data_IF_623177110784
#
_entry.id   IF_623177110784
#
_cell.length_a   1.000
_cell.length_b   1.000
_cell.length_c   1.000
_cell.angle_alpha   90.00
_cell.angle_beta   90.00
_cell.angle_gamma   90.00
#
_symmetry.space_group_name_H-M   'P 1'
#
loop_
_entity.id
_entity.type
_entity.pdbx_description
1 polymer ?
#
# COMPACT_ATOMS: atom_id res chain seq x y z
N UNK A 1 12.98 -13.97 26.34
CA UNK A 1 11.94 -14.14 25.15
C UNK A 1 10.86 -13.82 24.98
N UNK A 2 9.77 -13.70 26.20
CA UNK A 2 8.55 -12.92 26.13
C UNK A 2 8.52 -11.53 25.72
N UNK A 3 9.12 -10.18 25.46
CA UNK A 3 9.16 -8.98 25.19
C UNK A 3 9.08 -9.03 23.52
N UNK A 4 9.99 -9.67 22.76
CA UNK A 4 9.99 -9.70 21.27
C UNK A 4 8.80 -10.31 20.72
N UNK A 5 8.14 -11.42 21.32
CA UNK A 5 6.68 -11.80 20.90
C UNK A 5 5.97 -10.96 20.81
N UNK A 6 5.91 -10.08 22.28
CA UNK A 6 4.82 -8.97 22.31
C UNK A 6 4.64 -7.97 21.09
N UNK A 7 5.89 -7.39 20.85
CA UNK A 7 6.32 -6.37 20.05
C UNK A 7 5.67 -6.99 18.25
N UNK A 8 6.23 -8.24 17.91
CA UNK A 8 5.67 -8.76 16.75
C UNK A 8 3.77 -9.02 16.92
N UNK A 9 3.39 -8.97 17.76
CA UNK A 9 1.61 -9.11 18.14
C UNK A 9 1.46 -8.10 17.84
N UNK A 10 1.93 -6.89 18.62
CA UNK A 10 1.34 -5.41 18.53
C UNK A 10 1.66 -4.71 17.34
N UNK A 11 2.53 -5.27 16.76
CA UNK A 11 2.85 -4.74 15.52
C UNK A 11 1.93 -5.01 14.65
N UNK A 12 1.63 -6.80 14.40
CA UNK A 12 0.61 -7.27 13.81
C UNK A 12 -0.99 -6.73 13.69
N UNK A 13 -0.60 -6.71 14.50
CA UNK A 13 -2.84 -5.73 15.90
C UNK A 13 -2.63 -3.83 14.93
N UNK A 14 -1.46 -3.73 14.88
CA UNK A 14 -1.40 -2.16 14.57
C UNK A 14 -1.59 -2.31 13.03
N UNK A 15 -0.91 -3.06 12.46
CA UNK A 15 -0.89 -3.27 11.00
C UNK A 15 -2.31 -3.61 10.51
N UNK A 16 -3.22 -4.89 11.74
CA UNK A 16 -4.38 -5.05 10.79
C UNK A 16 -5.48 -3.94 11.66
N UNK A 17 -5.51 -3.26 12.72
CA UNK A 17 -6.81 -2.14 12.93
C UNK A 17 -6.14 -1.21 12.07
N UNK A 18 -5.10 -0.53 11.57
CA UNK A 18 -5.00 0.58 10.55
C UNK A 18 -5.54 0.36 9.03
N UNK A 19 -5.23 -0.72 8.67
CA UNK A 19 -6.18 -1.79 7.38
C UNK A 19 -7.38 -1.73 7.43
N UNK A 20 -7.94 -2.01 8.68
CA UNK A 20 -9.39 -1.98 8.98
C UNK A 20 -9.92 -0.44 8.87
N UNK A 21 -9.11 0.84 8.96
CA UNK A 21 -9.66 2.02 8.99
C UNK A 21 -9.82 2.69 10.38
N UNK A 22 -9.16 1.25 11.47
CA UNK A 22 -9.67 1.92 12.78
C UNK A 22 -8.36 2.00 13.35
N UNK A 23 -7.71 3.62 13.17
CA UNK A 23 -6.50 4.23 14.07
C UNK A 23 -6.18 4.25 15.35
N UNK A 24 -7.64 4.66 15.72
CA UNK A 24 -7.62 4.82 17.39
C UNK A 24 -7.27 3.93 18.28
N UNK A 25 -8.00 2.24 17.63
CA UNK A 25 -7.40 0.83 18.37
C UNK A 25 -6.11 0.67 18.27
N UNK A 26 -5.58 1.12 16.92
CA UNK A 26 -4.44 0.63 16.41
C UNK A 26 -3.21 1.77 17.87
N UNK A 27 -3.58 2.80 17.78
CA UNK A 27 -3.45 3.58 18.57
C UNK A 27 -3.09 2.91 20.24
N UNK A 28 -4.18 2.44 20.81
CA UNK A 28 -4.61 2.26 22.00
C UNK A 28 -3.45 0.66 22.12
N UNK A 29 -3.36 -0.14 21.32
CA UNK A 29 -2.32 -1.63 20.84
C UNK A 29 -1.30 -0.92 21.42
N UNK A 30 -0.38 0.28 20.17
CA UNK A 30 0.59 0.97 20.97
C UNK A 30 1.06 1.25 22.34
N UNK A 31 -0.23 2.33 22.87
CA UNK A 31 -0.03 2.44 24.38
C UNK A 31 0.03 1.10 25.59
N UNK A 32 -0.91 0.35 25.19
CA UNK A 32 -0.90 -0.82 26.29
C UNK A 32 0.82 -1.56 25.73
N UNK A 33 1.65 -1.27 25.06
CA UNK A 33 2.19 -1.98 24.87
C UNK A 33 3.92 -1.43 25.46
N UNK A 34 4.49 -2.07 26.41
CA UNK A 34 5.42 -1.40 27.62
C UNK A 34 6.95 -1.08 26.48
N UNK A 35 7.22 -2.25 25.74
CA UNK A 35 8.48 -2.02 25.17
C UNK A 35 8.37 -1.47 23.92
N UNK A 36 8.42 -0.24 23.43
CA UNK A 36 8.28 -0.35 22.42
C UNK A 36 9.75 -0.08 21.40
N UNK A 37 9.87 -0.35 20.44
CA UNK A 37 11.34 -0.21 19.32
C UNK A 37 10.54 0.29 18.01
N UNK A 38 11.58 0.34 17.10
CA UNK A 38 11.84 0.47 15.72
C UNK A 38 10.56 0.46 15.02
N UNK A 39 10.92 -1.03 15.14
CA UNK A 39 9.56 -1.94 14.37
C UNK A 39 7.78 -1.33 14.38
N UNK A 40 7.68 -1.31 15.71
CA UNK A 40 6.19 -0.49 16.30
C UNK A 40 6.17 0.61 15.90
N UNK A 41 7.19 1.44 16.05
CA UNK A 41 6.94 2.89 15.73
C UNK A 41 6.85 3.06 14.02
N UNK A 42 7.25 2.28 13.54
CA UNK A 42 7.57 2.37 11.62
C UNK A 42 6.06 2.02 11.73
N UNK A 43 5.47 0.48 12.39
CA UNK A 43 3.84 0.25 12.29
C UNK A 43 2.80 1.19 12.47
N UNK A 44 3.28 1.62 13.30
CA UNK A 44 2.26 2.81 13.88
C UNK A 44 2.41 4.34 12.88
N UNK A 45 3.48 4.97 12.38
CA UNK A 45 4.03 5.70 11.15
C UNK A 45 3.35 5.25 10.36
N UNK A 46 3.24 4.45 9.72
CA UNK A 46 2.53 3.44 8.40
C UNK A 46 1.31 3.45 8.56
N UNK A 47 0.64 3.22 10.36
CA UNK A 47 -1.33 3.17 10.18
C UNK A 47 -1.44 4.52 9.82
N UNK A 48 -0.96 5.53 10.50
CA UNK A 48 -1.57 6.89 10.22
C UNK A 48 -1.45 7.26 8.67
N UNK A 49 -0.32 6.95 8.13
CA UNK A 49 -0.28 7.28 6.49
C UNK A 49 -1.54 6.96 6.15
N UNK A 50 -1.80 5.43 5.95
CA UNK A 50 -2.60 4.90 5.47
C UNK A 50 -3.86 4.76 5.78
N UNK A 51 -4.11 5.57 7.18
CA UNK A 51 -5.57 5.88 7.25
C UNK A 51 -5.97 7.68 7.06
N UNK A 52 -5.03 8.82 5.88
CA UNK A 52 -5.00 9.50 5.61
C UNK A 52 -4.27 10.73 6.70
N UNK A 53 -4.22 10.11 8.08
CA UNK A 53 -3.51 11.04 9.28
C UNK A 53 -2.03 11.69 8.75
N UNK A 54 -1.83 12.27 7.28
CA UNK A 54 -0.40 11.98 7.27
C UNK A 54 0.09 12.99 8.09
N UNK A 55 -0.06 13.77 8.57
CA UNK A 55 0.16 14.83 9.42
C UNK A 55 0.67 14.39 10.52
N UNK A 56 0.01 13.52 11.42
CA UNK A 56 0.37 12.63 12.51
C UNK A 56 1.50 11.70 12.59
N UNK A 57 1.89 11.25 11.62
CA UNK A 57 2.55 10.25 10.83
C UNK A 57 4.05 10.73 10.56
N UNK A 58 3.95 12.53 10.28
CA UNK A 58 5.64 12.96 10.30
C UNK A 58 5.61 13.44 11.55
N UNK A 59 4.80 14.12 12.13
CA UNK A 59 5.16 14.23 13.45
C UNK A 59 5.01 13.52 14.30
N UNK A 60 4.95 12.37 14.17
CA UNK A 60 5.55 11.38 15.04
C UNK A 60 6.83 10.78 14.31
N UNK A 61 7.23 10.56 13.15
CA UNK A 61 8.77 10.49 12.84
C UNK A 61 9.88 11.58 13.11
N UNK A 62 9.03 13.03 12.95
CA UNK A 62 10.28 13.71 13.63
C UNK A 62 10.38 13.75 15.05
N UNK A 63 9.48 13.41 15.79
CA UNK A 63 9.57 13.06 17.57
C UNK A 63 10.37 12.59 17.95
N UNK A 64 10.47 11.32 17.25
CA UNK A 64 11.11 9.68 17.75
C UNK A 64 12.92 10.44 16.98
N UNK A 65 12.78 10.84 16.50
CA UNK A 65 14.31 11.14 16.00
C UNK A 65 14.64 12.10 16.49
N UNK A 66 13.81 12.83 17.22
CA UNK A 66 14.70 13.65 18.27
C UNK A 66 14.80 13.63 19.87
N UNK A 67 14.12 12.44 20.04
CA UNK A 67 13.95 11.34 21.14
C UNK A 67 15.10 10.65 21.03
N UNK A 68 15.64 10.22 19.98
CA UNK A 68 16.51 9.04 19.34
C UNK A 68 15.78 7.39 20.01
N UNK A 69 14.32 7.52 19.62
CA UNK A 69 13.82 6.55 19.81
C UNK A 69 13.64 5.68 18.91
N UNK A 70 13.84 6.33 17.32
CA UNK A 70 13.94 5.73 15.95
C UNK A 70 15.49 5.37 15.65
N UNK A 71 16.11 4.68 14.37
CA UNK A 71 17.15 4.46 13.91
C UNK A 71 16.26 3.88 12.57
N UNK A 72 16.04 5.23 12.22
CA UNK A 72 15.68 4.42 10.17
C UNK A 72 16.20 4.07 9.56
N UNK A 73 15.05 2.63 9.25
CA UNK A 73 15.42 1.54 7.82
C UNK A 73 14.70 2.19 6.80
N UNK A 74 15.36 1.22 5.69
CA UNK A 74 13.88 1.33 4.65
C UNK A 74 12.80 1.12 4.97
N UNK A 75 12.46 0.40 5.82
CA UNK A 75 10.74 0.30 6.09
C UNK A 75 10.02 1.62 6.42
N UNK A 76 10.94 2.56 7.69
CA UNK A 76 11.20 3.92 8.10
C UNK A 76 10.85 4.91 7.34
N UNK A 77 11.47 4.77 5.91
CA UNK A 77 11.28 5.45 4.80
C UNK A 77 10.91 5.36 4.43
N UNK A 78 10.32 4.50 3.97
CA UNK A 78 8.82 3.78 3.13
C UNK A 78 8.06 4.46 3.61
N UNK A 79 7.53 4.25 4.81
CA UNK A 79 6.30 4.65 5.44
C UNK A 79 6.15 6.32 5.93
N UNK A 80 7.50 7.01 6.05
CA UNK A 80 7.90 8.40 6.09
C UNK A 80 7.30 9.28 5.01
N UNK A 81 7.70 8.43 3.23
CA UNK A 81 7.23 9.11 1.87
C UNK A 81 5.75 8.79 1.74
N UNK A 82 5.18 7.78 2.15
CA UNK A 82 4.17 7.58 1.93
C UNK A 82 3.24 8.17 2.77
N UNK A 83 3.36 8.49 3.90
CA UNK A 83 2.85 9.92 4.50
C UNK A 83 3.08 11.52 3.95
N UNK A 84 4.19 11.41 3.38
CA UNK A 84 4.24 12.68 1.92
C UNK A 84 3.09 12.90 1.40
N UNK A 85 3.32 11.42 0.83
CA UNK A 85 1.68 11.43 -0.25
C UNK A 85 0.47 12.04 -0.25
N UNK A 86 0.19 11.17 0.93
CA UNK A 86 -1.08 11.64 1.25
C UNK A 86 -1.46 12.75 2.11
N UNK A 87 0.13 13.93 2.55
CA UNK A 87 0.23 15.21 3.05
C UNK A 87 0.52 15.97 1.67
N UNK A 88 0.77 15.01 0.52
CA UNK A 88 0.87 16.20 -0.47
C UNK A 88 2.33 17.06 -0.14
N UNK A 89 3.49 16.72 0.86
CA UNK A 89 4.36 17.55 1.39
C UNK A 89 5.65 17.03 0.27
N UNK A 90 5.92 17.43 -0.52
CA UNK A 90 7.02 17.45 -1.57
C UNK A 90 8.05 18.15 -1.19
N UNK A 91 8.12 18.80 -0.67
CA UNK A 91 9.75 19.84 -0.09
C UNK A 91 10.30 18.43 0.85
N UNK A 92 9.22 18.25 2.10
CA UNK A 92 9.50 16.99 3.12
C UNK A 92 9.87 15.88 2.24
N UNK A 93 9.37 15.31 1.88
CA UNK A 93 9.77 13.85 0.96
C UNK A 93 10.96 13.94 0.29
N UNK A 94 10.89 15.12 -0.67
CA UNK A 94 12.83 15.40 -1.26
C UNK A 94 13.66 15.53 0.03
N UNK A 95 13.44 15.97 1.20
CA UNK A 95 14.44 16.41 1.66
C UNK A 95 15.06 14.89 2.46
N UNK A 96 13.53 14.39 2.74
CA UNK A 96 14.11 13.04 3.69
C UNK A 96 15.04 11.88 2.91
N UNK A 97 13.91 11.95 1.76
CA UNK A 97 14.85 10.87 0.77
C UNK A 97 16.61 11.77 0.26
N UNK A 98 16.95 13.32 0.33
CA UNK A 98 18.43 13.19 0.39
C UNK A 98 18.68 12.56 1.11
N UNK A 99 18.55 13.10 2.46
CA UNK A 99 19.10 12.57 4.10
C UNK A 99 19.11 11.36 4.21
N UNK A 100 18.52 10.19 3.92
CA UNK A 100 18.45 8.85 3.76
C UNK A 100 19.73 8.23 3.32
N UNK A 101 20.36 8.85 1.77
CA UNK A 101 21.43 8.68 0.97
C UNK A 101 22.68 9.49 2.11
N UNK A 102 22.60 10.86 2.36
CA UNK A 102 23.72 11.69 3.17
C UNK A 102 23.96 11.60 4.31
N UNK A 103 22.87 11.14 4.94
CA UNK A 103 22.88 10.91 6.42
C UNK A 103 23.36 10.18 7.36
N UNK A 104 22.29 8.72 6.31
CA UNK A 104 21.84 7.76 6.70
C UNK A 104 22.48 6.59 6.26
N UNK A 105 23.53 7.00 5.28
CA UNK A 105 24.00 5.87 4.35
C UNK A 105 23.26 4.99 3.69
N UNK A 106 21.93 5.01 3.62
CA UNK A 106 21.16 3.89 2.69
C UNK A 106 21.14 4.19 1.70
N UNK A 107 21.21 3.34 0.58
CA UNK A 107 20.83 3.10 -0.99
C UNK A 107 19.11 2.77 -0.63
N UNK A 108 18.60 3.82 -1.78
CA UNK A 108 17.29 3.68 -2.08
C UNK A 108 16.40 2.35 -2.67
N UNK A 109 16.01 1.90 -2.13
CA UNK A 109 15.26 1.03 -3.06
C UNK A 109 14.37 1.41 -4.16
N UNK A 110 13.75 -0.10 -4.76
CA UNK A 110 12.70 0.49 -5.71
C UNK A 110 10.93 0.99 -5.22
N UNK A 111 10.78 0.59 -3.81
CA UNK A 111 9.88 0.87 -3.34
C UNK A 111 9.79 2.57 -2.50
N UNK A 112 11.08 2.64 -2.27
CA UNK A 112 11.78 4.19 -1.88
C UNK A 112 11.28 5.19 -3.28
N UNK A 113 11.89 4.56 -4.56
CA UNK A 113 11.74 5.29 -5.51
C UNK A 113 10.07 5.38 -6.30
N UNK A 114 9.38 4.49 -5.99
CA UNK A 114 8.02 4.46 -5.96
C UNK A 114 7.46 5.43 -5.34
N UNK A 115 7.82 5.31 -3.94
CA UNK A 115 7.07 6.49 -2.96
C UNK A 115 7.10 7.73 -3.84
N UNK A 116 8.63 8.47 -4.47
CA UNK A 116 8.92 9.19 -4.48
C UNK A 116 8.81 9.96 -6.04
N UNK A 117 8.28 9.12 -6.93
CA UNK A 117 7.61 9.13 -8.20
C UNK A 117 6.24 9.91 -8.02
N UNK A 118 5.39 8.95 -7.36
CA UNK A 118 4.15 8.89 -6.62
C UNK A 118 4.34 10.05 -6.18
N UNK A 119 4.76 10.56 -5.47
CA UNK A 119 4.77 11.93 -4.47
C UNK A 119 4.56 13.19 -5.70
N UNK A 120 5.81 13.61 -6.53
CA UNK A 120 5.50 13.83 -7.58
C UNK A 120 4.57 14.20 -8.87
N UNK A 121 4.20 12.84 -9.09
CA UNK A 121 3.25 12.67 -9.77
C UNK A 121 1.92 13.13 -9.37
N UNK A 122 1.31 12.56 -8.24
CA UNK A 122 0.16 12.84 -7.43
C UNK A 122 0.47 14.93 -7.50
N UNK A 123 1.10 15.78 -7.50
CA UNK A 123 1.55 16.86 -7.13
C UNK A 123 1.53 17.23 -8.67
N UNK A 124 1.33 17.00 -9.96
CA UNK A 124 1.20 17.34 -11.07
C UNK A 124 2.69 17.43 -11.82
N UNK A 125 4.27 17.39 -11.02
CA UNK A 125 5.10 16.96 -11.36
C UNK A 125 5.72 16.29 -12.43
N UNK A 126 5.12 15.55 -13.33
CA UNK A 126 5.05 14.80 -14.04
C UNK A 126 6.47 14.71 -14.43
N UNK A 127 6.95 16.05 -15.17
CA UNK A 127 8.13 15.89 -15.39
C UNK A 127 9.43 15.18 -14.69
N UNK A 128 9.36 15.55 -13.55
CA UNK A 128 10.24 15.00 -12.07
C UNK A 128 10.61 13.59 -11.68
N UNK A 129 8.88 13.42 -12.30
CA UNK A 129 8.63 12.11 -11.79
C UNK A 129 9.47 10.95 -13.25
N UNK A 130 8.98 11.65 -14.49
CA UNK A 130 9.62 10.90 -15.40
C UNK A 130 11.41 11.29 -15.51
N UNK A 131 12.00 12.70 -14.78
CA UNK A 131 13.64 12.70 -15.18
C UNK A 131 13.55 11.29 -13.77
N UNK A 132 13.09 11.08 -12.85
CA UNK A 132 13.38 10.41 -11.54
C UNK A 132 12.94 8.80 -11.91
N UNK A 133 12.43 8.55 -12.99
CA UNK A 133 11.94 7.13 -13.64
C UNK A 133 13.34 7.12 -14.61
N UNK A 134 14.13 7.58 -14.70
CA UNK A 134 15.06 7.44 -15.53
C UNK A 134 15.97 7.38 -15.35
N UNK A 135 16.80 7.97 -13.65
CA UNK A 135 17.66 8.38 -13.53
C UNK A 135 17.71 7.09 -12.22
N UNK A 136 16.70 6.37 -12.16
CA UNK A 136 16.85 5.11 -11.00
C UNK A 136 17.13 4.01 -11.56
N UNK A 137 18.26 3.60 -11.01
CA UNK A 137 19.09 1.99 -11.25
C UNK A 137 18.23 0.86 -11.50
N UNK A 138 16.80 0.94 -11.84
CA UNK A 138 16.34 -0.20 -11.60
C UNK A 138 14.88 0.24 -13.08
N UNK A 139 14.90 -1.29 -13.42
CA UNK A 139 13.25 -0.46 -14.36
C UNK A 139 11.85 -0.75 -13.58
N UNK A 140 11.10 0.68 -14.17
CA UNK A 140 10.13 0.91 -13.37
C UNK A 140 9.09 -0.72 -13.46
N UNK A 141 8.31 -0.71 -12.14
CA UNK A 141 7.64 -1.69 -11.65
C UNK A 141 6.67 -1.21 -12.03
N UNK A 142 4.96 -2.14 -11.96
CA UNK A 142 3.59 -1.95 -12.34
C UNK A 142 2.96 -0.73 -11.36
N UNK A 143 3.34 -0.85 -9.99
CA UNK A 143 3.21 -0.19 -9.45
C UNK A 143 3.35 1.66 -9.47
N UNK A 144 4.68 1.88 -10.07
CA UNK A 144 5.15 3.24 -10.46
C UNK A 144 4.02 3.33 -11.45
N UNK A 145 4.36 2.87 -12.62
CA UNK A 145 3.29 2.96 -13.80
C UNK A 145 2.30 2.89 -13.82
N UNK A 146 1.32 2.65 -12.61
CA UNK A 146 0.41 2.95 -12.16
C UNK A 146 -0.50 3.98 -11.76
N UNK A 147 0.32 4.45 -10.58
CA UNK A 147 0.54 5.93 -10.46
C UNK A 147 1.12 7.26 -11.03
N UNK A 148 1.77 6.59 -12.05
CA UNK A 148 2.37 7.56 -13.13
C UNK A 148 1.29 7.96 -14.22
N UNK A 149 0.88 6.31 -14.59
CA UNK A 149 -0.75 6.61 -15.73
C UNK A 149 -1.94 7.64 -15.03
N UNK A 150 -2.20 7.09 -13.79
CA UNK A 150 -3.39 7.62 -12.95
C UNK A 150 -2.97 9.36 -12.42
N UNK A 151 -1.77 9.76 -12.79
CA UNK A 151 -1.41 10.99 -12.20
C UNK A 151 -1.71 11.82 -14.15
N UNK A 152 -1.16 11.31 -14.98
CA UNK A 152 -2.12 11.84 -16.11
C UNK A 152 -2.30 11.90 -17.01
N UNK A 153 -4.20 11.13 -15.88
CA UNK A 153 -5.11 11.04 -16.28
C UNK A 153 -5.84 12.45 -15.59
N UNK A 154 -5.42 12.88 -14.43
CA UNK A 154 -5.78 13.47 -13.54
C UNK A 154 -5.12 14.80 -14.40
N UNK A 155 -3.92 15.21 -14.60
CA UNK A 155 -3.41 16.61 -15.28
C UNK A 155 -3.86 16.40 -16.85
N UNK A 156 -4.86 15.26 -17.73
CA UNK A 156 -4.71 15.33 -19.15
C UNK A 156 -3.14 15.13 -19.88
N UNK A 157 -2.37 14.45 -19.48
CA UNK A 157 -1.21 14.77 -20.20
C UNK A 157 -1.58 13.54 -21.24
N UNK A 158 -1.47 13.57 -22.46
CA UNK A 158 -1.83 12.41 -23.34
C UNK A 158 -0.29 11.62 -23.83
N UNK A 159 0.49 12.43 -23.72
CA UNK A 159 1.60 11.20 -24.40
C UNK A 159 2.47 10.87 -23.47
N UNK A 160 2.35 11.30 -22.29
CA UNK A 160 2.89 10.80 -20.80
C UNK A 160 1.94 9.47 -20.31
N UNK A 161 0.39 9.90 -20.65
CA UNK A 161 -0.47 8.63 -20.25
C UNK A 161 -0.39 7.51 -21.46
N UNK A 162 0.16 7.94 -22.43
CA UNK A 162 -0.17 7.23 -23.69
C UNK A 162 1.37 5.80 -23.25
N UNK A 163 2.54 6.71 -22.80
CA UNK A 163 3.83 5.85 -22.39
C UNK A 163 3.16 4.79 -21.94
N UNK A 164 3.14 5.60 -20.55
CA UNK A 164 2.76 5.14 -18.97
C UNK A 164 1.45 3.42 -19.11
N UNK A 165 0.68 3.37 -20.08
CA UNK A 165 -0.59 2.62 -20.54
C UNK A 165 0.29 1.31 -21.09
N UNK A 166 0.97 1.69 -22.21
CA UNK A 166 1.86 0.81 -23.09
C UNK A 166 2.86 0.54 -21.92
N UNK A 167 3.40 0.57 -21.50
CA UNK A 167 4.50 -0.12 -20.66
C UNK A 167 3.63 -0.87 -19.59
N UNK A 168 2.46 -0.39 -18.79
CA UNK A 168 1.73 -1.32 -18.21
C UNK A 168 0.90 -2.33 -19.21
N UNK A 169 0.45 -2.19 -19.97
CA UNK A 169 0.36 -3.38 -20.99
C UNK A 169 1.21 -4.46 -21.73
N UNK A 170 2.35 -3.85 -21.94
CA UNK A 170 3.26 -4.80 -22.02
C UNK A 170 3.57 -5.76 -20.73
N UNK A 171 3.36 -5.27 -19.68
CA UNK A 171 4.06 -5.83 -18.21
C UNK A 171 2.61 -6.94 -17.93
N UNK A 172 1.45 -6.43 -18.20
CA UNK A 172 0.40 -7.33 -17.72
C UNK A 172 -0.58 -6.78 -18.82
N UNK A 173 -0.45 -8.07 -19.69
CA UNK A 173 -1.64 -7.67 -21.07
C UNK A 173 -2.66 -7.78 -20.95
N UNK A 174 -2.97 -8.73 -19.37
CA UNK A 174 -4.71 -9.20 -19.42
C UNK A 174 -5.40 -8.14 -18.33
N UNK A 175 -4.68 -7.32 -18.04
CA UNK A 175 -4.71 -6.32 -16.80
C UNK A 175 -5.65 -5.28 -17.77
N UNK A 176 -6.91 -4.93 -17.67
CA UNK A 176 -7.77 -4.24 -17.93
C UNK A 176 -8.11 -2.74 -17.76
N UNK A 177 -7.11 -2.16 -16.42
CA UNK A 177 -7.38 -0.92 -16.10
C UNK A 177 -6.31 0.44 -16.67
N UNK A 178 -5.30 -0.33 -17.37
CA UNK A 178 -3.98 0.45 -17.95
C UNK A 178 -5.05 0.86 -19.64
N UNK A 179 -5.63 -0.38 -20.13
CA UNK A 179 -6.30 0.69 -21.06
C UNK A 179 -7.66 1.23 -21.29
N UNK A 180 -8.39 0.81 -20.17
CA UNK A 180 -9.48 2.08 -19.56
C UNK A 180 -8.79 3.17 -19.25
N UNK A 181 -7.91 3.67 -18.27
CA UNK A 181 -7.33 4.99 -18.21
C UNK A 181 -6.69 5.36 -19.97
N UNK A 182 -6.20 4.69 -20.33
CA UNK A 182 -5.92 5.54 -21.48
C UNK A 182 -7.10 5.82 -22.56
N UNK A 183 -8.12 5.18 -22.50
CA UNK A 183 -9.33 5.13 -23.60
C UNK A 183 -9.97 6.25 -22.81
N UNK A 184 -9.86 6.61 -21.68
CA UNK A 184 -10.63 7.77 -20.91
C UNK A 184 -9.58 9.06 -21.15
N UNK A 185 -8.43 8.95 -21.18
CA UNK A 185 -7.77 9.96 -21.58
C UNK A 185 -7.69 10.85 -22.90
N UNK A 186 -7.95 9.92 -23.78
CA UNK A 186 -7.93 9.83 -25.08
C UNK A 186 -9.40 10.52 -25.43
N UNK A 187 -10.91 10.05 -24.75
CA UNK A 187 -12.00 10.44 -24.50
C UNK A 187 -11.93 12.17 -23.70
N UNK A 188 -11.40 12.41 -23.24
CA UNK A 188 -11.36 13.95 -22.29
C UNK A 188 -10.69 14.70 -23.50
N UNK A 189 -9.91 14.38 -24.54
CA UNK A 189 -9.33 15.14 -25.28
C UNK A 189 -9.86 14.81 -26.87
N UNK A 190 -11.31 14.45 -27.23
CA UNK A 190 -12.11 14.15 -28.35
C UNK A 190 -11.13 13.40 -28.92
N UNK A 191 -10.21 12.42 -28.78
CA UNK A 191 -9.62 11.83 -29.56
C UNK A 191 -10.17 10.30 -29.71
N UNK A 192 -11.35 9.81 -29.82
CA UNK A 192 -12.17 8.96 -29.79
C UNK A 192 -11.87 7.92 -30.94
N UNK A 193 -11.79 8.04 -32.17
CA UNK A 193 -10.71 7.34 -32.79
C UNK A 193 -9.44 6.33 -31.25
N UNK A 194 -8.63 6.73 -31.36
CA UNK A 194 -7.83 6.36 -30.46
C UNK A 194 -8.50 5.53 -28.87
N UNK A 195 -9.75 6.07 -28.53
CA UNK A 195 -10.41 5.57 -27.66
C UNK A 195 -10.76 4.22 -27.79
N UNK A 196 -11.33 3.90 -29.00
CA UNK A 196 -12.12 3.18 -29.58
C UNK A 196 -11.00 1.85 -30.19
N UNK A 197 -9.94 2.51 -30.41
CA UNK A 197 -8.69 1.46 -30.86
C UNK A 197 -8.39 0.83 -29.49
N UNK A 198 -7.73 1.04 -28.56
CA UNK A 198 -7.69 0.97 -26.92
C UNK A 198 -8.55 0.10 -26.56
N UNK A 199 -10.19 0.15 -26.44
CA UNK A 199 -11.39 -0.70 -26.28
C UNK A 199 -11.14 -1.87 -26.72
N UNK A 200 -11.06 -1.75 -28.15
CA UNK A 200 -10.61 -3.32 -29.33
C UNK A 200 -9.22 -3.89 -28.68
N UNK A 201 -8.63 -3.28 -28.52
CA UNK A 201 -7.23 -3.89 -28.33
C UNK A 201 -7.72 -4.96 -26.55
N UNK A 202 -7.87 -4.19 -25.96
CA UNK A 202 -8.20 -4.85 -24.38
C UNK A 202 -9.06 -6.08 -24.24
N UNK A 203 -10.50 -5.79 -25.64
CA UNK A 203 -11.50 -6.67 -26.02
C UNK A 203 -10.76 -8.03 -26.37
N UNK A 204 -9.73 -7.94 -27.32
CA UNK A 204 -8.68 -9.54 -27.58
C UNK A 204 -7.89 -10.17 -26.79
N UNK A 205 -6.77 -8.45 -26.00
CA UNK A 205 -6.04 -9.60 -25.21
C UNK A 205 -6.53 -9.98 -23.68
N UNK A 206 -7.83 -9.18 -23.16
CA UNK A 206 -8.29 -9.84 -21.77
C UNK A 206 -9.11 -10.51 -22.13
N UNK A 207 -9.74 -11.28 -22.88
CA UNK A 207 -10.62 -12.19 -23.68
C UNK A 207 -9.69 -13.47 -23.14
N UNK A 208 -8.74 -13.33 -24.00
CA UNK A 208 -7.72 -14.31 -23.98
C UNK A 208 -7.13 -14.39 -22.81
N UNK A 209 -7.53 -15.27 -21.95
CA UNK A 209 -7.21 -16.31 -20.89
C UNK A 209 -6.20 -17.49 -21.10
N UNK A 210 -4.16 -17.25 -20.23
CA UNK A 210 -3.98 -18.46 -21.21
C UNK A 210 -4.60 -20.03 -20.87
N UNK A 211 -4.61 -20.83 -21.56
CA UNK A 211 -5.01 -22.01 -20.85
C UNK A 211 -4.43 -23.26 -20.27
N UNK A 212 -4.23 -22.36 -18.61
CA UNK A 212 -3.71 -23.00 -18.03
C UNK A 212 -4.70 -23.02 -16.64
N UNK A 213 -5.87 -22.35 -16.68
CA UNK A 213 -6.88 -22.50 -15.41
C UNK A 213 -8.56 -22.87 -16.12
N UNK A 214 -8.44 -24.30 -16.53
CA UNK A 214 -9.61 -24.54 -15.80
C UNK A 214 -9.29 -26.22 -16.16
N UNK A 215 -9.60 -27.21 -15.18
CA UNK A 215 -10.03 -28.46 -15.48
C UNK A 215 -9.90 -28.43 -14.14
N UNK A 216 -10.84 -29.43 -13.39
CA UNK A 216 -10.76 -30.09 -12.14
C UNK A 216 -10.75 -29.62 -10.48
N UNK A 217 -11.95 -29.15 -9.66
CA UNK A 217 -12.70 -29.87 -9.30
C UNK A 217 -13.96 -28.99 -8.83
N UNK A 218 -15.14 -29.34 -9.13
CA UNK A 218 -16.27 -28.57 -8.84
C UNK A 218 -16.25 -28.86 -6.95
N UNK A 219 -16.54 -28.01 -5.98
CA UNK A 219 -17.51 -28.05 -4.86
C UNK A 219 -17.01 -26.92 -3.78
N UNK A 220 -18.10 -26.38 -3.85
CA UNK A 220 -18.91 -25.56 -2.26
C UNK A 220 -17.83 -24.12 -2.31
N UNK A 221 -18.93 -23.20 -1.53
CA UNK A 221 -18.48 -22.30 -0.45
C UNK A 221 -17.69 -22.78 0.45
N UNK A 222 -16.61 -22.19 0.92
CA UNK A 222 -16.38 -21.39 1.83
C UNK A 222 -14.48 -21.22 2.14
N UNK A 223 -14.26 -19.56 2.84
CA UNK A 223 -13.24 -19.35 3.28
C UNK A 223 -11.92 -19.95 3.35
N UNK A 224 -10.86 -18.55 3.08
CA UNK A 224 -9.62 -18.44 3.70
C UNK A 224 -8.06 -19.77 3.64
N UNK A 225 -7.09 -18.52 3.94
CA UNK A 225 -5.77 -19.15 4.14
C UNK A 225 -4.65 -19.00 3.01
N UNK A 226 -3.76 -18.28 3.08
CA UNK A 226 -3.00 -17.71 3.42
C UNK A 226 -1.14 -17.96 2.90
N UNK A 227 -0.65 -17.13 2.57
CA UNK A 227 0.87 -16.98 2.98
C UNK A 227 1.79 -16.99 1.45
N UNK A 228 2.82 -16.89 1.62
CA UNK A 228 3.56 -15.32 2.52
C UNK A 228 4.48 -14.55 1.66
N UNK A 229 4.12 -13.32 1.55
CA UNK A 229 5.35 -12.67 1.24
C UNK A 229 5.44 -11.51 -0.17
N UNK A 230 4.37 -10.61 -0.32
CA UNK A 230 4.68 -9.48 -1.16
C UNK A 230 3.59 -8.90 -0.77
N UNK A 231 3.69 -7.96 0.00
CA UNK A 231 3.02 -6.60 0.84
C UNK A 231 3.64 -5.89 -0.53
N UNK A 232 3.48 -5.02 -1.31
CA UNK A 232 2.94 -3.93 -2.22
C UNK A 232 2.35 -3.93 -3.45
N UNK A 233 1.14 -3.50 -3.04
CA UNK A 233 0.20 -3.23 -4.58
C UNK A 233 -1.35 -2.53 -3.54
N UNK A 234 -1.02 -1.83 -3.16
CA UNK A 234 -2.37 -1.38 -2.17
C UNK A 234 -3.43 -0.76 -3.43
N UNK A 235 -4.28 -1.17 -3.70
CA UNK A 235 -5.34 -0.67 -4.88
C UNK A 235 -5.54 0.28 -4.20
N UNK A 236 -5.29 1.68 -3.99
CA UNK A 236 -6.01 3.02 -3.28
C UNK A 236 -6.16 3.83 -4.08
N UNK A 237 -6.24 3.51 -5.14
CA UNK A 237 -6.74 4.72 -6.32
C UNK A 237 -8.17 4.23 -6.19
N UNK A 238 -9.29 5.35 -5.70
CA UNK A 238 -10.47 5.22 -5.45
C UNK A 238 -11.72 4.29 -4.54
N UNK A 239 -11.08 4.14 -3.15
CA UNK A 239 -12.07 4.10 -1.92
C UNK A 239 -13.22 4.83 -1.76
N UNK A 240 -12.61 6.33 -1.91
CA UNK A 240 -13.42 7.76 -1.33
C UNK A 240 -14.36 7.93 -2.31
N UNK A 241 -14.38 7.46 -3.62
CA UNK A 241 -15.42 7.95 -4.25
C UNK A 241 -15.96 7.02 -4.65
N UNK A 242 -15.83 5.68 -4.34
CA UNK A 242 -17.02 4.58 -4.27
C UNK A 242 -17.96 4.27 -3.02
N UNK A 243 -17.31 4.97 -2.02
CA UNK A 243 -18.18 4.56 -0.76
C UNK A 243 -19.54 5.64 -1.01
N UNK A 244 -19.50 6.71 -1.36
CA UNK A 244 -20.35 7.73 -1.52
C UNK A 244 -21.39 7.63 -2.32
N UNK A 245 -21.19 6.69 -3.43
CA UNK A 245 -22.18 6.20 -4.21
C UNK A 245 -23.06 4.92 -4.01
N UNK A 246 -23.18 3.94 -2.47
CA UNK A 246 -23.35 2.54 -2.83
C UNK A 246 -23.96 2.49 -1.20
N UNK A 247 -24.36 3.59 -0.19
CA UNK A 247 -25.31 3.63 0.95
C UNK A 247 -25.95 2.04 1.44
N UNK A 248 -24.76 1.23 1.51
CA UNK A 248 -25.17 0.01 2.23
C UNK A 248 -24.66 0.05 3.92
N UNK A 249 -25.41 -0.68 4.68
CA UNK A 249 -25.67 -0.28 5.87
C UNK A 249 -24.89 -1.79 6.65
N UNK A 250 -23.00 -1.63 7.11
CA UNK A 250 -22.97 -2.60 7.11
C UNK A 250 -20.82 -1.97 7.16
N UNK A 251 -21.26 -1.43 7.95
CA UNK A 251 -19.43 -1.03 8.47
C UNK A 251 -19.09 -1.74 9.91
N UNK A 252 -18.01 -1.20 10.78
CA UNK A 252 -17.28 -1.75 11.59
C UNK A 252 -17.29 -2.86 12.19
N UNK A 253 -18.58 -3.09 12.47
CA UNK A 253 -19.24 -4.13 13.62
C UNK A 253 -18.76 -5.76 12.94
N UNK A 254 -18.63 -6.12 11.21
CA UNK A 254 -17.98 -7.33 11.41
C UNK A 254 -16.60 -7.59 11.41
N UNK A 255 -15.69 -6.58 11.60
CA UNK A 255 -14.67 -6.68 12.32
C UNK A 255 -14.51 -6.32 13.89
N UNK A 256 -15.37 -5.76 14.50
CA UNK A 256 -15.29 -6.17 15.84
C UNK A 256 -15.89 -7.41 16.10
N UNK A 257 -16.65 -8.30 15.36
CA UNK A 257 -16.93 -9.73 15.53
C UNK A 257 -15.75 -10.67 15.25
N UNK A 258 -14.95 -10.35 14.42
CA UNK A 258 -14.16 -10.98 14.06
C UNK A 258 -12.79 -11.10 15.18
N UNK A 259 -12.21 -9.40 15.64
CA UNK A 259 -11.37 -9.43 16.71
C UNK A 259 -12.07 -10.41 18.17
N UNK A 260 -12.95 -9.84 18.40
CA UNK A 260 -13.75 -9.96 19.81
C UNK A 260 -13.55 -11.85 19.47
N UNK A 261 -13.99 -12.80 18.86
CA UNK A 261 -13.44 -13.71 18.71
C UNK A 261 -12.42 -14.40 18.76
N UNK A 262 -11.17 -13.71 18.29
CA UNK A 262 -9.71 -14.22 18.33
C UNK A 262 -9.31 -13.52 19.47
N UNK A 263 -9.43 -12.57 20.30
CA UNK A 263 -9.14 -11.99 21.73
C UNK A 263 -9.76 -13.38 22.60
N UNK A 264 -11.22 -13.93 21.88
CA UNK A 264 -11.43 -15.22 23.41
C UNK A 264 -11.28 -16.34 23.47
N UNK A 265 -10.50 -16.65 21.90
CA UNK A 265 -9.15 -18.07 21.78
C UNK A 265 -7.99 -18.08 21.94
N UNK A 266 -7.72 -16.83 21.73
CA UNK A 266 -6.02 -16.87 22.07
C UNK A 266 -5.47 -17.39 23.86
N UNK A 267 -6.05 -17.28 24.70
CA UNK A 267 -5.69 -17.65 26.25
C UNK A 267 -6.40 -18.97 26.44
N UNK A 268 -7.40 -19.50 25.62
CA UNK A 268 -7.41 -21.23 26.25
C UNK A 268 -6.51 -22.44 25.50
N UNK A 269 -6.04 -22.19 24.37
CA UNK A 269 -5.24 -22.86 23.74
C UNK A 269 -3.84 -22.95 23.68
N UNK A 270 -3.27 -22.29 24.73
CA UNK A 270 -1.92 -22.54 25.75
C UNK A 270 -2.32 -23.52 26.81
N UNK A 271 -3.35 -23.80 27.83
CA UNK A 271 -3.03 -24.95 28.30
C UNK A 271 -3.57 -26.55 28.55
N UNK A 272 -3.96 -26.75 26.91
CA UNK A 272 -4.79 -27.86 26.82
C UNK A 272 -3.34 -28.48 25.77
N UNK A 273 -2.15 -27.63 25.60
CA UNK A 273 -0.67 -28.32 24.63
C UNK A 273 0.15 -28.80 25.51
N UNK A 274 -0.26 -28.34 26.91
CA UNK A 274 1.28 -28.96 27.80
C UNK A 274 1.10 -29.75 28.62
N UNK A 275 0.67 -30.92 28.08
CA UNK A 275 0.17 -31.89 28.80
C UNK A 275 1.11 -32.46 30.20
N UNK A 276 1.04 -31.56 31.37
CA UNK A 276 1.54 -31.88 32.44
C UNK A 276 0.70 -32.86 32.65
N UNK A 277 1.01 -34.32 32.56
CA UNK A 277 0.92 -35.18 33.86
C UNK A 277 1.61 -35.34 35.28
N UNK A 278 0.93 -35.10 36.26
CA UNK A 278 1.38 -35.89 37.71
C UNK A 278 0.32 -35.95 38.57
N UNK A 279 -0.03 -37.33 38.76
CA UNK A 279 -0.27 -38.17 39.75
C UNK A 279 -0.46 -39.41 39.57
N UNK A 280 0.26 -40.24 39.82
CA UNK A 280 0.52 -41.39 40.34
C UNK A 280 2.03 -41.53 41.01
#
# INVERSE_FOLDING_TARGET
>A
MGSERNVYVASALIDMYSKGGDIDEAQCVLDQTSKKNTVLWTSMIMGYAQCGRGLDALELFDYLLTKKELIPDHVCFTAFLTACNHAGFINKGEEYFNKMITKYGLSPDIDIYACLIDLYARNGNLRKATDLMEEMPYDPNCIIWSSFLSACKIYGDVELGREAANQLIKMEPCNAAPYLTLAHIYTTKGLWNKASEVRSLMQQRVKRKPAGWSLGVGFSAHSEYGGPGTLLVDPFIDMADIVNDRGLPGGPQAARTAINWAQAHVDKDWNEWTGGNSNQ
#
